data_IF_393559416156
#
_entry.id   IF_393559416156
#
_cell.length_a   1.000
_cell.length_b   1.000
_cell.length_c   1.000
_cell.angle_alpha   90.00
_cell.angle_beta   90.00
_cell.angle_gamma   90.00
#
_symmetry.space_group_name_H-M   'P 1'
#
loop_
_entity.id
_entity.type
_entity.pdbx_description
1 polymer ?
#
# COMPACT_ATOMS: atom_id res chain seq x y z
N UNK A 1 46.02 -16.71 -1.53
CA UNK A 1 44.96 -16.62 -2.26
C UNK A 1 43.94 -18.01 -0.89
N UNK A 2 42.88 -17.39 -0.18
CA UNK A 2 42.25 -18.19 0.57
C UNK A 2 41.00 -18.33 -0.50
N UNK A 3 40.78 -19.72 -0.25
CA UNK A 3 39.21 -20.58 -1.20
C UNK A 3 37.94 -19.91 -0.88
N UNK A 4 37.10 -19.89 -1.43
CA UNK A 4 35.32 -18.96 -1.43
C UNK A 4 34.90 -20.37 -0.56
N UNK A 5 34.08 -19.20 0.06
CA UNK A 5 32.73 -20.14 1.34
C UNK A 5 31.98 -19.87 0.34
N UNK A 6 31.37 -21.11 0.46
CA UNK A 6 29.89 -21.42 -0.47
C UNK A 6 29.13 -20.78 0.23
N UNK A 7 28.05 -20.34 0.02
CA UNK A 7 26.77 -19.86 1.22
C UNK A 7 26.23 -21.24 1.37
N UNK A 8 24.86 -21.40 2.35
CA UNK A 8 24.71 -22.32 2.79
C UNK A 8 22.94 -22.16 1.67
N UNK A 9 22.90 -22.42 0.90
CA UNK A 9 21.58 -22.65 -0.15
C UNK A 9 20.38 -23.70 1.17
N UNK A 10 19.80 -23.29 1.88
CA UNK A 10 18.91 -23.78 2.35
C UNK A 10 17.90 -23.19 3.59
N UNK A 11 16.66 -22.39 3.14
CA UNK A 11 15.60 -21.94 4.75
C UNK A 11 15.46 -22.67 5.21
N UNK A 12 14.75 -23.13 6.14
CA UNK A 12 14.28 -24.15 6.91
C UNK A 12 12.76 -23.66 6.65
N UNK A 13 12.18 -24.90 6.13
CA UNK A 13 10.79 -24.19 6.06
C UNK A 13 10.03 -24.81 6.80
N UNK A 14 9.29 -23.30 7.16
CA UNK A 14 7.96 -23.15 8.63
C UNK A 14 6.95 -22.74 7.86
N UNK A 15 5.70 -23.18 7.63
CA UNK A 15 4.42 -23.04 6.70
C UNK A 15 4.18 -21.48 6.74
N UNK A 16 3.97 -20.78 7.62
CA UNK A 16 3.52 -19.14 7.82
C UNK A 16 4.62 -18.51 7.78
N UNK A 17 6.11 -18.29 7.18
CA UNK A 17 7.23 -17.63 7.05
C UNK A 17 7.18 -18.09 5.39
N UNK A 18 7.05 -18.86 4.95
CA UNK A 18 7.39 -19.54 3.16
C UNK A 18 6.22 -18.36 2.90
N UNK A 19 5.35 -18.14 3.25
CA UNK A 19 4.59 -17.29 2.31
C UNK A 19 4.25 -15.71 2.26
N UNK A 20 5.16 -15.34 3.35
CA UNK A 20 5.31 -14.12 3.57
C UNK A 20 6.40 -13.44 3.22
N UNK A 21 7.36 -14.29 3.58
CA UNK A 21 8.71 -14.09 3.17
C UNK A 21 9.46 -14.43 1.70
N UNK A 22 8.43 -15.19 1.01
CA UNK A 22 8.35 -15.32 -0.64
C UNK A 22 8.16 -13.85 -1.21
N UNK A 23 6.63 -13.22 -0.73
CA UNK A 23 6.09 -11.67 -1.10
C UNK A 23 6.87 -10.97 -0.73
N UNK A 24 7.54 -11.02 0.78
CA UNK A 24 8.30 -9.46 0.88
C UNK A 24 9.75 -10.14 0.61
N UNK A 25 10.33 -10.66 0.43
CA UNK A 25 11.33 -11.11 -0.48
C UNK A 25 11.46 -11.84 -0.64
N UNK A 26 11.13 -11.39 -2.76
CA UNK A 26 11.16 -12.92 -3.58
C UNK A 26 12.61 -13.21 -3.31
N UNK A 27 12.96 -14.25 -3.98
CA UNK A 27 14.10 -15.00 -3.89
C UNK A 27 15.10 -14.19 -5.54
N UNK A 28 15.68 -13.09 -5.36
CA UNK A 28 16.13 -12.04 -6.43
C UNK A 28 17.59 -12.49 -6.15
N UNK A 29 18.11 -13.50 -6.51
CA UNK A 29 19.36 -14.20 -6.02
C UNK A 29 19.20 -14.20 -8.01
N UNK A 30 19.89 -13.45 -9.16
CA UNK A 30 20.72 -14.19 -10.49
C UNK A 30 21.63 -14.45 -9.81
N UNK A 31 22.88 -15.61 -10.78
CA UNK A 31 23.90 -16.06 -10.37
C UNK A 31 25.36 -15.24 -10.52
N UNK A 32 24.88 -13.64 -10.64
CA UNK A 32 25.65 -12.46 -10.64
C UNK A 32 25.67 -11.22 -10.08
N UNK A 33 24.83 -11.30 -8.89
CA UNK A 33 24.87 -10.93 -7.87
C UNK A 33 24.40 -9.21 -7.98
N UNK A 34 23.93 -8.64 -8.68
CA UNK A 34 23.38 -6.93 -9.33
C UNK A 34 22.14 -6.93 -10.17
N UNK A 35 20.89 -6.40 -9.34
CA UNK A 35 19.69 -6.63 -10.32
C UNK A 35 19.61 -5.21 -10.70
N UNK A 36 18.79 -4.80 -12.03
CA UNK A 36 18.30 -3.75 -12.40
C UNK A 36 17.07 -2.84 -11.63
N UNK A 37 16.95 -1.96 -11.35
CA UNK A 37 15.43 -1.52 -10.90
C UNK A 37 14.50 -1.95 -11.57
N UNK A 38 14.31 -1.71 -12.64
CA UNK A 38 13.73 -2.35 -13.53
C UNK A 38 12.93 -3.80 -13.85
N UNK A 39 14.04 -4.76 -12.91
CA UNK A 39 13.62 -5.97 -12.58
C UNK A 39 12.74 -6.00 -11.27
N UNK A 40 12.87 -5.43 -10.43
CA UNK A 40 11.53 -5.21 -9.42
C UNK A 40 10.12 -5.61 -9.89
N UNK A 41 10.22 -4.07 -10.13
CA UNK A 41 8.27 -4.02 -11.04
C UNK A 41 8.25 -4.55 -12.07
N UNK A 42 7.98 -5.76 -12.12
CA UNK A 42 7.81 -7.10 -13.29
C UNK A 42 6.66 -7.96 -12.61
N UNK A 43 6.13 -8.50 -13.94
CA UNK A 43 5.24 -9.70 -13.80
C UNK A 43 5.66 -10.87 -13.43
N UNK A 44 7.07 -10.97 -13.33
CA UNK A 44 7.77 -12.32 -12.91
C UNK A 44 7.26 -12.05 -11.31
N UNK A 45 7.78 -10.72 -10.43
CA UNK A 45 7.68 -10.55 -8.72
C UNK A 45 6.37 -10.16 -8.71
N UNK A 46 5.75 -9.34 -9.35
CA UNK A 46 4.19 -9.05 -9.00
C UNK A 46 3.13 -9.53 -10.01
N UNK A 47 3.18 -10.52 -10.82
CA UNK A 47 2.37 -11.20 -11.27
C UNK A 47 1.46 -11.86 -10.97
N UNK A 48 0.18 -12.33 -11.69
CA UNK A 48 -0.13 -11.72 -12.60
C UNK A 48 -1.09 -10.09 -12.55
N UNK A 49 -0.46 -9.11 -13.47
CA UNK A 49 -1.49 -7.99 -13.45
C UNK A 49 -1.46 -7.92 -14.97
N UNK A 50 -2.77 -6.98 -15.06
CA UNK A 50 -2.86 -6.36 -16.07
C UNK A 50 -2.72 -4.77 -16.23
N UNK A 51 -2.45 -4.48 -17.53
CA UNK A 51 -2.78 -2.59 -17.74
C UNK A 51 -4.16 -2.29 -18.15
N UNK A 52 -4.58 -1.18 -17.70
CA UNK A 52 -5.88 -0.32 -18.42
C UNK A 52 -5.55 1.51 -18.58
N UNK A 53 -5.56 1.45 -19.73
CA UNK A 53 -4.91 3.22 -20.72
C UNK A 53 -5.67 4.26 -20.66
N UNK A 54 -4.85 5.19 -19.75
CA UNK A 54 -5.74 6.82 -19.78
C UNK A 54 -6.03 7.06 -20.47
N UNK A 55 -4.36 7.15 -20.88
CA UNK A 55 -4.17 8.21 -22.48
C UNK A 55 -3.35 9.24 -21.19
N UNK A 56 -3.52 10.81 -21.88
CA UNK A 56 -3.24 12.00 -21.49
C UNK A 56 -4.48 11.98 -20.03
N UNK A 57 -3.64 12.09 -19.20
CA UNK A 57 -4.63 12.03 -17.62
C UNK A 57 -4.27 13.23 -16.80
N UNK A 58 -4.97 14.23 -16.71
CA UNK A 58 -5.20 15.15 -15.82
C UNK A 58 -5.83 15.21 -14.85
N UNK A 59 -4.73 15.68 -14.05
CA UNK A 59 -4.12 15.52 -12.29
C UNK A 59 -5.46 16.60 -11.81
N UNK A 60 -5.50 16.30 -10.99
CA UNK A 60 -6.11 16.88 -9.36
C UNK A 60 -5.13 18.30 -9.72
N UNK A 61 -3.88 18.76 -9.93
CA UNK A 61 -3.41 19.71 -10.28
C UNK A 61 -3.63 20.63 -11.38
N UNK A 62 -4.31 19.72 -12.21
CA UNK A 62 -4.42 20.52 -13.27
C UNK A 62 -3.21 20.34 -14.54
N UNK A 63 -1.70 19.82 -14.01
CA UNK A 63 -1.35 18.51 -15.16
C UNK A 63 -1.84 17.47 -15.78
N UNK A 64 -0.96 17.39 -16.74
CA UNK A 64 -1.18 16.36 -17.55
C UNK A 64 0.03 15.46 -17.22
N UNK A 65 -0.33 13.95 -16.60
CA UNK A 65 0.38 13.08 -16.88
C UNK A 65 0.01 12.19 -18.32
N UNK A 66 1.10 12.23 -19.44
CA UNK A 66 1.06 11.51 -20.51
C UNK A 66 1.06 10.24 -20.45
N UNK A 67 0.36 9.59 -21.72
CA UNK A 67 0.36 8.24 -21.45
C UNK A 67 0.15 6.99 -20.67
N UNK A 68 -0.74 7.70 -19.65
CA UNK A 68 -0.85 6.95 -18.14
C UNK A 68 -1.44 6.03 -18.41
N UNK A 69 -1.42 5.22 -16.94
CA UNK A 69 -1.62 3.53 -17.55
C UNK A 69 -1.45 3.18 -15.98
N UNK A 70 -2.82 2.40 -15.73
CA UNK A 70 -3.48 2.12 -14.16
C UNK A 70 -2.69 0.48 -14.23
N UNK A 71 -2.15 -0.42 -13.73
CA UNK A 71 -1.90 -1.77 -13.09
C UNK A 71 -3.22 -2.41 -12.45
N UNK A 72 -3.84 -3.26 -12.59
CA UNK A 72 -4.42 -3.63 -12.15
C UNK A 72 -4.77 -5.19 -12.23
N UNK A 73 -5.16 -6.11 -10.76
CA UNK A 73 -5.16 -7.77 -10.85
C UNK A 73 -6.85 -7.97 -10.26
N UNK A 74 -6.95 -9.10 -11.17
CA UNK A 74 -8.89 -9.46 -10.73
C UNK A 74 -8.81 -11.01 -10.32
N UNK A 75 -9.40 -10.89 -9.33
CA UNK A 75 -9.84 -12.38 -8.61
C UNK A 75 -11.45 -12.57 -8.64
N UNK A 76 -11.93 -14.15 -9.04
CA UNK A 76 -13.55 -14.15 -8.67
C UNK A 76 -13.93 -13.66 -10.68
N UNK A 77 -15.13 -13.35 -10.22
CA UNK A 77 -16.16 -13.50 -11.21
C UNK A 77 -17.00 -12.21 -11.14
N UNK A 78 -17.57 -11.50 -11.79
CA UNK A 78 -18.46 -10.27 -12.18
C UNK A 78 -19.77 -10.97 -12.20
N UNK A 79 -20.65 -10.64 -11.19
CA UNK A 79 -22.34 -11.51 -11.13
C UNK A 79 -22.60 -10.18 -12.13
N UNK A 80 -24.07 -11.06 -12.47
CA UNK A 80 -24.79 -10.48 -14.03
C UNK A 80 -25.33 -9.24 -12.97
N UNK A 81 -25.77 -9.01 -11.70
CA UNK A 81 -26.94 -8.37 -10.84
C UNK A 81 -25.32 -6.73 -11.16
N UNK A 82 -23.74 -7.36 -11.14
CA UNK A 82 -22.68 -6.20 -10.87
C UNK A 82 -22.65 -5.58 -9.67
N UNK A 83 -23.30 -6.21 -8.63
CA UNK A 83 -23.29 -5.61 -6.90
C UNK A 83 -22.50 -6.51 -5.93
N UNK A 84 -21.09 -7.29 -6.72
CA UNK A 84 -20.84 -8.16 -5.84
C UNK A 84 -18.75 -7.91 -6.13
N UNK A 85 -18.76 -6.52 -7.05
CA UNK A 85 -17.44 -5.78 -6.96
C UNK A 85 -16.64 -4.98 -5.76
N UNK A 86 -15.48 -5.94 -5.64
CA UNK A 86 -15.37 -5.21 -4.25
C UNK A 86 -13.82 -4.56 -5.14
N UNK A 87 -13.49 -3.19 -4.27
CA UNK A 87 -11.88 -2.55 -4.88
C UNK A 87 -10.58 -2.74 -3.52
N UNK A 88 -9.94 -3.45 -3.48
CA UNK A 88 -8.56 -3.64 -2.77
C UNK A 88 -7.57 -2.55 -2.99
N UNK A 89 -7.15 -1.32 -2.75
CA UNK A 89 -6.31 -0.53 -2.85
C UNK A 89 -4.85 -0.51 -2.35
N UNK A 90 -4.01 -0.32 -3.16
CA UNK A 90 -2.80 -0.93 -2.64
C UNK A 90 -1.78 0.32 -1.59
N UNK A 91 -0.96 0.17 -0.58
CA UNK A 91 -0.40 0.85 0.41
C UNK A 91 0.95 1.42 0.18
N UNK A 92 1.67 2.48 0.80
CA UNK A 92 3.19 2.36 0.57
C UNK A 92 4.45 1.67 -0.17
N UNK A 93 4.49 1.43 -0.72
CA UNK A 93 5.93 0.62 -0.93
C UNK A 93 5.22 -0.86 -1.89
N UNK A 94 3.36 -0.96 -1.50
CA UNK A 94 2.98 -2.41 -2.07
C UNK A 94 2.58 -2.15 -3.22
N UNK A 95 2.45 -3.45 -3.93
CA UNK A 95 1.98 -3.62 -5.18
C UNK A 95 0.31 -4.56 -4.92
N UNK A 96 -0.17 -4.48 -5.86
CA UNK A 96 -1.77 -5.37 -5.77
C UNK A 96 -1.37 -7.20 -5.44
N UNK A 97 0.11 -7.29 -5.62
CA UNK A 97 0.78 -9.11 -5.38
C UNK A 97 0.33 -9.31 -3.84
N UNK A 98 0.69 -8.33 -2.93
CA UNK A 98 1.20 -8.13 -1.62
C UNK A 98 -0.52 -8.12 -0.71
N UNK A 99 -1.54 -7.94 -1.32
CA UNK A 99 -2.50 -7.28 -1.24
C UNK A 99 -3.34 -8.49 -1.45
N UNK A 100 -3.35 -9.27 -2.67
CA UNK A 100 -3.84 -10.55 -3.37
C UNK A 100 -3.12 -11.50 -1.65
N UNK A 101 -2.09 -11.76 -1.96
CA UNK A 101 -1.25 -12.89 -1.28
C UNK A 101 -1.89 -12.59 0.50
N UNK A 102 -2.47 -11.55 1.11
CA UNK A 102 -2.61 -11.49 2.72
C UNK A 102 -4.21 -11.27 2.69
N UNK A 103 -4.75 -11.10 2.01
CA UNK A 103 -6.22 -10.21 2.32
C UNK A 103 -7.46 -11.56 1.09
N UNK A 104 -6.37 -11.63 0.12
CA UNK A 104 -7.69 -12.51 -0.94
C UNK A 104 -7.60 -13.95 -0.64
N UNK A 105 -8.79 -14.58 -0.49
CA UNK A 105 -8.63 -16.21 -1.14
C UNK A 105 -9.66 -17.10 0.41
N UNK A 106 -9.85 -18.42 -0.10
CA UNK A 106 -10.76 -19.10 0.35
C UNK A 106 -10.89 -18.88 1.74
N UNK A 107 -11.75 -18.63 2.76
CA UNK A 107 -11.41 -18.76 4.08
C UNK A 107 -11.52 -17.27 4.86
N UNK A 108 -11.42 -16.24 3.62
CA UNK A 108 -10.92 -14.82 3.69
C UNK A 108 -12.14 -14.10 3.52
N UNK A 109 -12.39 -13.23 4.27
CA UNK A 109 -13.45 -12.22 3.85
C UNK A 109 -13.88 -11.78 2.45
N UNK A 110 -12.47 -11.16 1.66
CA UNK A 110 -12.52 -11.30 0.50
C UNK A 110 -12.31 -12.24 -0.17
N UNK A 111 -13.36 -13.34 -0.51
CA UNK A 111 -13.55 -14.27 -0.88
C UNK A 111 -13.29 -14.54 -2.85
N UNK A 112 -12.35 -14.97 -3.37
CA UNK A 112 -13.30 -14.33 -4.56
C UNK A 112 -13.91 -15.68 -5.27
N UNK A 113 -14.56 -16.73 -4.22
CA UNK A 113 -15.81 -17.69 -4.86
C UNK A 113 -17.32 -16.64 -4.53
N UNK A 114 -16.89 -15.30 -4.28
CA UNK A 114 -18.26 -14.92 -3.68
C UNK A 114 -18.12 -13.06 -4.55
N UNK A 115 -16.85 -12.62 -4.78
CA UNK A 115 -16.24 -11.39 -4.81
C UNK A 115 -15.94 -11.29 -6.34
N UNK A 116 -16.03 -10.21 -7.07
CA UNK A 116 -15.48 -9.63 -8.03
C UNK A 116 -14.18 -8.66 -7.11
N UNK A 117 -12.94 -9.18 -7.03
CA UNK A 117 -12.45 -8.60 -6.60
C UNK A 117 -11.33 -7.94 -7.61
N UNK A 118 -11.13 -6.19 -7.64
CA UNK A 118 -9.84 -5.57 -8.05
C UNK A 118 -9.33 -5.04 -7.18
N UNK A 119 -8.00 -5.13 -8.19
CA UNK A 119 -6.54 -4.57 -7.44
C UNK A 119 -6.38 -3.70 -7.73
N UNK A 120 -6.14 -2.82 -7.41
CA UNK A 120 -5.21 -1.41 -8.21
C UNK A 120 -3.99 -0.96 -7.65
N UNK A 121 -2.99 -0.96 -8.67
CA UNK A 121 -1.86 -0.09 -7.97
C UNK A 121 -1.84 1.13 -8.50
N UNK A 122 -1.47 1.93 -6.98
CA UNK A 122 -1.06 3.32 -7.32
C UNK A 122 -0.48 3.75 -8.56
N UNK A 123 -0.83 5.14 -9.50
CA UNK A 123 -0.01 6.26 -9.39
C UNK A 123 1.46 6.59 -8.98
N UNK A 124 2.38 6.06 -9.75
CA UNK A 124 3.64 6.49 -9.11
C UNK A 124 4.20 5.08 -8.19
N UNK A 125 3.33 3.54 -7.81
CA UNK A 125 3.90 3.00 -7.42
C UNK A 125 5.24 1.95 -8.14
N UNK A 126 5.09 1.83 -9.27
CA UNK A 126 6.36 1.29 -9.98
C UNK A 126 5.88 0.10 -11.30
N UNK A 127 4.49 -0.14 -10.99
CA UNK A 127 3.71 -0.97 -12.38
C UNK A 127 2.99 -0.36 -12.53
N UNK A 128 1.98 0.82 -12.32
CA UNK A 128 1.49 1.75 -12.63
C UNK A 128 2.13 2.62 -13.35
N UNK A 129 1.88 4.23 -14.14
CA UNK A 129 2.54 4.95 -14.62
C UNK A 129 3.39 5.62 -13.65
N UNK A 130 4.57 5.35 -13.28
CA UNK A 130 5.39 5.76 -12.34
C UNK A 130 6.69 6.95 -12.76
N UNK A 131 7.53 7.77 -12.14
CA UNK A 131 8.77 8.03 -12.44
C UNK A 131 10.04 6.89 -13.12
N UNK A 132 9.95 5.89 -12.54
CA UNK A 132 10.67 4.75 -13.03
C UNK A 132 10.05 4.08 -13.94
N UNK A 133 8.93 3.91 -14.82
CA UNK A 133 8.46 3.55 -15.72
C UNK A 133 8.01 4.62 -17.20
N UNK A 134 8.03 5.74 -16.79
CA UNK A 134 7.49 6.75 -17.54
C UNK A 134 8.25 6.81 -18.78
N UNK A 135 8.44 7.01 -20.24
CA UNK A 135 9.14 7.05 -21.29
C UNK A 135 9.29 9.02 -21.31
N UNK A 136 8.42 9.44 -21.05
CA UNK A 136 8.41 10.70 -21.54
C UNK A 136 8.42 11.54 -20.42
N UNK A 137 8.24 11.05 -19.21
CA UNK A 137 8.00 12.43 -17.75
C UNK A 137 8.65 11.13 -16.79
N UNK A 138 9.58 10.74 -17.02
CA UNK A 138 10.22 9.71 -16.08
C UNK A 138 11.41 10.19 -15.11
N UNK A 139 11.60 9.97 -13.75
CA UNK A 139 12.25 10.27 -13.02
C UNK A 139 11.82 12.09 -12.32
N UNK A 140 12.72 12.66 -12.10
CA UNK A 140 12.25 14.25 -11.18
C UNK A 140 11.10 15.08 -12.48
N UNK A 141 11.34 14.72 -13.75
CA UNK A 141 10.12 15.01 -14.61
C UNK A 141 8.53 14.63 -14.60
N UNK A 142 8.46 13.76 -13.83
CA UNK A 142 7.11 12.94 -12.94
C UNK A 142 6.24 13.93 -12.28
N UNK A 143 5.06 14.36 -13.17
CA UNK A 143 4.15 15.44 -12.00
C UNK A 143 3.83 14.67 -10.42
N UNK A 144 3.80 16.03 -9.74
CA UNK A 144 3.09 15.34 -8.27
C UNK A 144 1.74 14.61 -8.38
N UNK A 145 1.60 13.57 -7.93
CA UNK A 145 0.29 13.09 -8.01
C UNK A 145 -0.50 13.31 -6.45
N UNK A 146 -1.92 13.32 -6.11
CA UNK A 146 -2.70 13.37 -5.13
C UNK A 146 -3.35 12.14 -4.55
N UNK A 147 -3.88 11.92 -3.86
CA UNK A 147 -5.06 10.61 -3.64
C UNK A 147 -6.25 10.45 -4.26
N UNK A 148 -6.43 11.69 -4.66
CA UNK A 148 -7.74 11.68 -5.55
C UNK A 148 -7.21 11.38 -7.43
N UNK A 149 -5.85 11.65 -7.76
CA UNK A 149 -5.89 10.86 -8.85
C UNK A 149 -5.51 9.63 -9.34
N UNK A 150 -5.14 9.43 -8.21
CA UNK A 150 -5.73 7.39 -7.52
C UNK A 150 -6.60 7.10 -7.82
N UNK A 151 -7.61 7.76 -6.93
CA UNK A 151 -9.59 7.61 -6.87
C UNK A 151 -9.80 7.57 -8.06
N UNK A 152 -9.38 8.66 -9.27
CA UNK A 152 -9.94 9.08 -10.18
C UNK A 152 -9.38 8.21 -11.63
N UNK A 153 -8.27 7.67 -11.66
CA UNK A 153 -7.70 6.53 -12.26
C UNK A 153 -8.98 5.13 -12.16
N UNK A 154 -8.54 4.83 -10.56
CA UNK A 154 -9.51 3.61 -10.61
C UNK A 154 -10.90 4.00 -10.90
N UNK A 155 -11.57 4.92 -10.54
CA UNK A 155 -13.15 5.30 -11.33
C UNK A 155 -12.91 5.09 -12.62
N UNK A 156 -11.91 5.40 -13.70
CA UNK A 156 -12.13 5.32 -15.13
C UNK A 156 -11.65 3.80 -15.30
N UNK A 157 -11.04 3.47 -14.60
CA UNK A 157 -10.64 1.64 -14.82
C UNK A 157 -12.16 0.88 -13.94
N UNK A 158 -12.65 1.42 -13.41
CA UNK A 158 -14.37 0.43 -12.77
C UNK A 158 -14.87 0.56 -13.84
N UNK A 159 -15.31 1.97 -13.99
CA UNK A 159 -16.83 2.53 -15.36
C UNK A 159 -16.14 2.27 -17.03
N UNK A 160 -14.59 2.34 -17.35
CA UNK A 160 -14.62 2.19 -18.39
C UNK A 160 -14.16 0.95 -18.98
N UNK A 161 -13.53 0.26 -18.12
CA UNK A 161 -13.02 -1.15 -18.72
C UNK A 161 -13.87 -2.23 -17.71
N UNK A 162 -14.54 -2.10 -16.26
CA UNK A 162 -15.51 -3.14 -16.33
C UNK A 162 -16.84 -2.80 -16.08
N UNK A 163 -17.19 -1.71 -16.57
CA UNK A 163 -18.81 -1.43 -16.28
C UNK A 163 -19.67 -0.80 -14.86
N UNK A 164 -18.92 -0.74 -14.31
CA UNK A 164 -19.16 -0.55 -13.19
C UNK A 164 -19.87 1.03 -12.67
N UNK A 165 -21.01 0.50 -12.04
CA UNK A 165 -21.57 2.05 -11.60
C UNK A 165 -21.72 2.51 -10.06
N UNK A 166 -21.43 0.72 -9.30
CA UNK A 166 -21.55 0.68 -7.74
C UNK A 166 -20.66 -0.29 -7.28
N UNK A 167 -20.01 -0.39 -6.08
CA UNK A 167 -19.24 -1.18 -5.37
C UNK A 167 -19.77 -1.70 -3.99
N UNK A 168 -19.50 -3.28 -4.21
CA UNK A 168 -19.74 -3.68 -2.75
C UNK A 168 -19.27 -3.13 -1.31
N UNK A 169 -17.76 -3.07 -1.76
CA UNK A 169 -16.80 -2.45 -0.86
C UNK A 169 -15.96 -1.53 -1.46
N UNK A 170 -15.18 -0.79 -0.68
CA UNK A 170 -13.82 -0.30 -0.90
C UNK A 170 -13.48 -0.65 0.30
N UNK A 171 -12.11 -1.46 -0.02
CA UNK A 171 -11.26 -2.19 0.98
C UNK A 171 -9.36 -1.32 0.82
N UNK A 172 -8.78 -1.16 1.98
CA UNK A 172 -7.36 -0.28 1.73
C UNK A 172 -6.67 -0.27 3.12
N UNK A 173 -5.17 -0.87 2.92
CA UNK A 173 -4.55 -0.34 4.70
C UNK A 173 -3.69 0.65 4.29
N UNK A 174 -3.36 1.55 5.45
CA UNK A 174 -2.42 2.68 5.30
C UNK A 174 -2.80 3.78 4.22
N UNK A 175 -1.72 3.47 3.17
CA UNK A 175 -2.22 5.06 1.86
C UNK A 175 -3.26 4.27 1.53
N UNK A 176 -3.45 3.29 1.37
CA UNK A 176 -4.53 2.19 0.76
C UNK A 176 -6.10 2.79 1.39
N UNK A 177 -6.08 3.01 2.83
CA UNK A 177 -7.32 3.40 3.76
C UNK A 177 -7.80 4.86 2.85
N UNK A 178 -6.45 5.49 3.47
CA UNK A 178 -6.98 7.17 2.72
C UNK A 178 -7.60 7.12 1.36
N UNK A 179 -7.09 6.29 0.56
CA UNK A 179 -7.62 5.79 -0.97
C UNK A 179 -9.14 5.76 -0.92
N UNK A 180 -9.22 4.39 -0.06
CA UNK A 180 -10.55 4.45 0.63
C UNK A 180 -11.49 5.02 1.22
N UNK A 181 -10.95 6.43 1.95
CA UNK A 181 -11.52 6.97 2.53
C UNK A 181 -11.82 8.45 1.70
N UNK A 182 -10.71 8.93 0.60
CA UNK A 182 -10.99 9.39 -0.63
C UNK A 182 -12.10 9.26 -1.65
N UNK A 183 -12.00 7.60 -2.06
CA UNK A 183 -13.60 6.73 -2.80
C UNK A 183 -15.13 7.29 -1.95
N UNK A 184 -15.15 7.23 -0.21
CA UNK A 184 -16.41 7.78 -0.06
C UNK A 184 -16.70 9.56 -0.23
N UNK A 185 -15.55 10.11 -0.07
CA UNK A 185 -15.33 11.54 -0.15
C UNK A 185 -15.88 12.21 -1.57
N UNK A 186 -15.13 11.43 -2.74
CA UNK A 186 -15.19 11.99 -3.81
C UNK A 186 -16.47 11.55 -4.81
N UNK A 187 -16.54 10.41 -4.90
CA UNK A 187 -17.88 9.92 -4.85
C UNK A 187 -18.63 8.96 -4.48
N UNK A 188 -19.80 10.07 -3.57
CA UNK A 188 -20.58 9.54 -2.25
C UNK A 188 -21.42 8.33 -3.22
N UNK A 189 -22.07 7.76 -2.59
CA UNK A 189 -23.27 6.35 -3.18
C UNK A 189 -22.39 5.77 -3.81
N UNK A 190 -21.71 5.60 -4.87
CA UNK A 190 -20.32 4.73 -6.07
C UNK A 190 -20.37 3.49 -4.75
N UNK A 191 -19.52 3.42 -3.71
CA UNK A 191 -19.37 2.41 -2.72
C UNK A 191 -20.26 2.32 -1.53
N UNK A 192 -21.11 1.15 -1.56
CA UNK A 192 -22.13 0.59 -0.53
C UNK A 192 -20.99 0.47 1.29
N UNK A 193 -20.16 0.17 1.20
CA UNK A 193 -19.01 0.08 2.21
C UNK A 193 -17.89 0.64 2.20
N UNK A 194 -17.09 1.23 3.26
CA UNK A 194 -15.58 1.31 3.31
C UNK A 194 -15.46 0.64 4.17
N UNK A 195 -13.69 -0.14 4.14
CA UNK A 195 -13.00 -0.50 5.12
C UNK A 195 -11.55 0.17 5.51
N UNK A 196 -11.06 1.35 6.32
CA UNK A 196 -10.05 1.69 5.94
C UNK A 196 -9.18 1.23 7.19
N UNK A 197 -8.11 0.31 7.09
CA UNK A 197 -7.17 -0.18 7.99
C UNK A 197 -6.06 0.58 7.71
N UNK A 198 -5.77 0.92 9.52
CA UNK A 198 -4.39 1.49 9.93
C UNK A 198 -4.03 2.89 8.68
N UNK A 199 -4.88 3.56 8.71
CA UNK A 199 -4.54 4.86 8.09
C UNK A 199 -5.99 6.10 8.22
N UNK A 200 -5.80 7.38 7.81
CA UNK A 200 -6.56 8.14 7.44
C UNK A 200 -6.42 9.24 6.36
N UNK A 201 -7.78 9.87 5.83
CA UNK A 201 -8.24 10.39 4.34
C UNK A 201 -7.49 11.77 4.33
N UNK A 202 -7.19 12.57 5.99
CA UNK A 202 -6.17 13.85 6.11
C UNK A 202 -4.87 13.48 6.86
N UNK A 203 -3.95 13.81 6.23
CA UNK A 203 -2.58 13.54 6.68
C UNK A 203 -2.48 14.49 8.05
N UNK A 204 -2.22 13.93 8.86
CA UNK A 204 -1.86 15.48 10.00
C UNK A 204 -0.19 15.40 9.90
N UNK A 205 -0.12 16.93 10.73
CA UNK A 205 1.30 17.36 11.16
C UNK A 205 2.41 16.38 11.24
N UNK A 206 2.08 15.23 12.33
CA UNK A 206 2.80 13.85 12.26
C UNK A 206 3.39 13.05 11.36
N UNK A 207 2.22 12.85 10.73
CA UNK A 207 2.49 12.14 9.60
C UNK A 207 3.40 12.90 8.27
N UNK A 208 2.92 14.38 8.54
CA UNK A 208 3.83 14.84 7.11
C UNK A 208 5.44 15.03 7.50
N UNK A 209 5.63 15.00 8.78
CA UNK A 209 7.29 15.37 9.73
C UNK A 209 7.86 13.53 9.20
N UNK A 210 7.54 12.64 9.57
CA UNK A 210 7.62 10.87 9.04
C UNK A 210 7.74 11.17 7.76
N UNK A 211 7.08 12.00 6.42
CA UNK A 211 7.40 11.98 5.01
C UNK A 211 8.22 13.14 4.39
N UNK A 212 8.37 14.02 5.83
CA UNK A 212 9.79 14.49 5.21
C UNK A 212 11.00 14.05 5.63
N UNK A 213 11.22 13.02 6.89
CA UNK A 213 12.26 11.91 7.29
C UNK A 213 12.64 11.68 5.85
N UNK A 214 11.42 10.69 5.42
CA UNK A 214 11.66 9.98 4.41
C UNK A 214 12.13 10.48 3.07
N UNK A 215 11.95 11.96 2.86
CA UNK A 215 12.10 12.81 1.82
C UNK A 215 13.44 12.98 1.94
N UNK A 216 14.19 13.12 3.11
CA UNK A 216 15.44 13.83 3.15
C UNK A 216 16.52 12.79 3.33
N UNK A 217 15.86 11.52 4.00
CA UNK A 217 16.95 10.07 3.57
C UNK A 217 17.16 10.14 2.37
N UNK A 218 15.95 9.92 1.25
CA UNK A 218 16.49 9.77 -0.08
C UNK A 218 17.29 10.57 -0.96
N UNK A 219 16.44 11.72 -0.88
CA UNK A 219 17.11 12.93 -1.50
C UNK A 219 18.50 13.99 -1.07
N UNK A 220 19.25 13.17 0.20
CA UNK A 220 20.07 13.96 0.69
C UNK A 220 21.40 12.93 0.05
N UNK A 221 20.50 11.32 -0.03
CA UNK A 221 21.85 10.84 -0.73
C UNK A 221 22.74 11.69 -2.23
N UNK A 222 24.03 11.76 -1.64
CA UNK A 222 25.25 12.16 -2.66
C UNK A 222 24.84 11.99 -3.88
N UNK A 223 24.52 10.37 -4.26
CA UNK A 223 24.36 10.23 -5.84
C UNK A 223 22.97 10.02 -6.13
N UNK A 224 21.94 10.87 -5.20
CA UNK A 224 20.49 11.05 -5.67
C UNK A 224 20.54 11.68 -6.94
N UNK A 225 21.55 12.45 -7.30
CA UNK A 225 21.76 13.31 -8.92
C UNK A 225 20.38 13.93 -9.07
N UNK A 226 19.53 14.47 -8.11
CA UNK A 226 18.22 15.09 -8.41
C UNK A 226 17.01 14.35 -8.99
N UNK A 227 16.79 12.97 -8.97
CA UNK A 227 16.24 12.22 -9.49
C UNK A 227 17.04 10.94 -10.50
N UNK A 228 18.13 11.55 -11.15
CA UNK A 228 18.80 10.82 -12.39
C UNK A 228 19.78 9.69 -11.47
N UNK A 229 19.61 9.36 -10.67
CA UNK A 229 20.51 7.93 -10.21
C UNK A 229 20.47 7.20 -11.05
N UNK A 230 21.92 6.04 -11.01
CA UNK A 230 22.25 4.85 -11.54
C UNK A 230 21.96 3.68 -11.05
N UNK A 231 21.82 2.75 -11.30
CA UNK A 231 21.72 1.27 -10.34
C UNK A 231 23.09 1.03 -9.26
N UNK A 232 22.36 1.53 -8.11
CA UNK A 232 22.88 0.70 -6.80
C UNK A 232 23.58 2.14 -5.80
N UNK A 233 23.16 3.35 -6.80
CA UNK A 233 23.77 4.64 -6.33
C UNK A 233 22.88 5.06 -4.88
N UNK A 234 21.47 4.29 -4.60
CA UNK A 234 20.58 4.99 -3.65
C UNK A 234 20.82 3.59 -2.60
N UNK A 235 21.41 2.26 -2.64
CA UNK A 235 21.37 1.83 -1.67
C UNK A 235 21.87 1.87 0.04
N UNK A 236 23.04 3.34 -0.03
CA UNK A 236 23.22 3.30 1.14
C UNK A 236 22.04 3.55 1.41
N UNK A 237 21.02 5.22 0.95
CA UNK A 237 19.55 5.86 1.40
C UNK A 237 18.28 4.71 1.72
N UNK A 238 18.55 3.57 0.81
CA UNK A 238 18.10 2.78 0.92
C UNK A 238 17.52 2.22 1.98
N UNK A 239 18.78 1.64 2.31
CA UNK A 239 19.08 1.04 4.08
C UNK A 239 18.50 2.18 5.19
N UNK A 240 19.09 3.22 5.04
CA UNK A 240 18.81 4.09 5.75
C UNK A 240 17.20 4.32 6.06
N UNK A 241 16.82 4.07 5.15
CA UNK A 241 15.28 4.20 4.66
C UNK A 241 14.40 2.94 5.88
N UNK A 242 15.07 2.03 5.24
CA UNK A 242 14.77 0.56 6.13
C UNK A 242 15.05 0.62 7.72
N UNK A 243 15.70 1.35 8.38
CA UNK A 243 16.08 1.18 9.36
C UNK A 243 15.12 2.57 9.99
N UNK A 244 14.88 3.45 9.57
CA UNK A 244 13.94 4.67 9.73
C UNK A 244 12.57 3.66 9.83
N UNK A 245 12.02 3.22 9.00
CA UNK A 245 10.30 2.01 8.76
C UNK A 245 10.89 1.19 9.69
N UNK A 246 11.93 0.18 10.62
CA UNK A 246 12.47 -0.21 11.24
C UNK A 246 11.46 0.24 12.45
N UNK A 247 12.13 0.85 12.67
CA UNK A 247 11.63 1.86 14.13
C UNK A 247 10.82 2.40 14.31
N UNK A 248 9.95 3.34 13.34
CA UNK A 248 8.68 3.94 12.72
C UNK A 248 7.00 2.93 13.18
N UNK A 249 7.65 1.85 12.02
CA UNK A 249 6.25 0.87 11.20
C UNK A 249 6.32 -0.23 12.32
N UNK A 250 7.50 -1.01 13.14
CA UNK A 250 6.79 -1.37 14.12
C UNK A 250 6.64 -0.34 15.53
N UNK A 251 6.42 -1.49 16.46
CA UNK A 251 6.61 -0.42 17.91
C UNK A 251 7.57 -1.02 18.83
N UNK A 252 7.75 0.03 19.83
CA UNK A 252 8.90 -0.10 20.62
C UNK A 252 8.64 -1.85 21.33
N UNK A 253 7.32 -2.24 22.05
CA UNK A 253 7.33 -3.62 22.65
C UNK A 253 7.40 -4.83 21.44
N UNK A 254 7.36 -4.39 20.57
CA UNK A 254 7.64 -5.41 19.16
C UNK A 254 9.35 -5.80 19.53
N UNK A 255 9.87 -4.43 19.09
CA UNK A 255 11.29 -4.75 19.57
C UNK A 255 12.43 -4.88 21.18
N UNK A 256 11.81 -4.39 21.68
CA UNK A 256 12.12 -5.17 23.41
C UNK A 256 12.03 -6.78 23.75
N UNK A 257 10.79 -7.33 22.93
CA UNK A 257 10.63 -8.52 23.23
C UNK A 257 10.67 -9.19 22.17
N UNK A 258 11.45 -8.86 21.08
CA UNK A 258 12.40 -9.80 20.44
C UNK A 258 11.14 -10.26 19.16
N UNK A 259 10.25 -9.77 18.89
CA UNK A 259 9.37 -9.82 17.81
C UNK A 259 9.76 -10.55 16.71
N UNK A 260 11.13 -10.61 16.70
CA UNK A 260 11.72 -10.83 14.89
C UNK A 260 12.02 -12.64 15.52
N UNK A 261 11.89 -13.40 16.71
CA UNK A 261 12.43 -14.02 16.99
C UNK A 261 11.11 -15.70 16.34
N UNK A 262 9.92 -14.84 16.81
CA UNK A 262 8.53 -16.16 16.08
C UNK A 262 8.55 -15.88 14.62
N UNK A 263 9.18 -15.09 13.91
CA UNK A 263 9.39 -14.70 12.39
C UNK A 263 10.67 -15.69 11.68
N UNK A 264 11.53 -15.85 12.87
CA UNK A 264 12.23 -17.03 12.37
C UNK A 264 13.51 -16.38 12.26
N UNK A 265 13.83 -14.89 12.31
CA UNK A 265 15.22 -14.11 12.39
C UNK A 265 16.09 -14.57 13.97
N UNK A 266 17.50 -15.22 13.70
CA UNK A 266 18.07 -15.64 14.80
C UNK A 266 18.73 -14.50 15.10
N UNK A 267 18.60 -13.09 14.79
CA UNK A 267 18.55 -12.01 15.67
C UNK A 267 18.33 -10.47 15.04
N UNK A 268 18.87 -9.68 16.18
CA UNK A 268 17.74 -7.81 15.79
C UNK A 268 18.69 -8.17 13.96
N UNK A 269 19.98 -8.12 13.88
CA UNK A 269 20.88 -7.86 12.70
C UNK A 269 20.45 -8.47 11.41
N UNK A 270 19.90 -10.26 11.71
CA UNK A 270 19.23 -10.92 11.10
C UNK A 270 17.77 -10.48 10.31
N UNK A 271 17.38 -9.62 11.11
CA UNK A 271 16.11 -9.10 10.98
C UNK A 271 16.16 -7.85 10.25
N UNK A 272 17.17 -7.38 10.76
CA UNK A 272 17.35 -5.56 9.53
C UNK A 272 18.13 -6.27 8.45
N UNK A 273 18.98 -7.23 8.10
CA UNK A 273 19.62 -7.22 7.29
C UNK A 273 18.89 -7.77 6.25
N UNK A 274 18.18 -9.45 6.36
CA UNK A 274 17.26 -10.27 5.96
C UNK A 274 16.30 -9.90 5.60
N UNK A 275 15.41 -9.16 6.60
CA UNK A 275 14.06 -8.83 6.21
C UNK A 275 14.14 -7.32 5.79
N UNK A 276 14.37 -6.13 6.58
CA UNK A 276 13.58 -4.37 6.41
C UNK A 276 14.82 -4.15 5.73
N UNK A 277 15.66 -4.73 5.20
CA UNK A 277 16.64 -4.19 4.10
C UNK A 277 16.60 -5.14 2.57
N UNK A 278 15.97 -5.90 2.82
CA UNK A 278 16.31 -7.20 1.89
C UNK A 278 14.52 -6.46 1.36
N UNK A 279 13.53 -5.95 1.59
CA UNK A 279 12.14 -5.33 1.28
C UNK A 279 12.71 -4.53 0.27
N UNK A 280 13.42 -2.98 1.63
CA UNK A 280 13.11 -1.83 0.58
C UNK A 280 14.40 -1.97 -0.30
N UNK A 281 15.41 -2.77 -0.56
CA UNK A 281 16.52 -2.69 -1.51
C UNK A 281 16.37 -2.90 -2.44
N UNK A 282 15.62 -3.13 -3.15
CA UNK A 282 14.89 -3.78 -4.37
C UNK A 282 14.53 -2.21 -5.02
N UNK A 283 13.48 -1.72 -4.30
CA UNK A 283 12.24 -0.25 -4.60
C UNK A 283 13.43 0.82 -5.51
N UNK A 284 12.62 1.02 -6.08
CA UNK A 284 12.93 2.83 -6.88
C UNK A 284 12.62 3.92 -5.55
N UNK A 285 13.89 4.49 -5.73
CA UNK A 285 13.61 5.34 -5.26
C UNK A 285 12.83 7.18 -5.51
N UNK A 286 12.66 7.05 -6.66
CA UNK A 286 11.35 8.14 -6.88
C UNK A 286 10.04 7.61 -6.98
N UNK A 287 9.97 6.41 -7.03
CA UNK A 287 8.84 5.67 -6.69
C UNK A 287 8.39 5.59 -5.16
N UNK A 288 9.11 5.63 -4.34
CA UNK A 288 9.06 5.91 -2.69
C UNK A 288 8.79 7.75 -3.04
N UNK A 289 9.44 8.11 -3.32
CA UNK A 289 9.38 10.08 -3.48
C UNK A 289 8.17 10.16 -3.78
N UNK A 290 7.55 9.36 -5.19
CA UNK A 290 6.28 10.27 -5.44
C UNK A 290 5.20 9.46 -4.69
N UNK A 291 5.14 8.31 -3.65
CA UNK A 291 3.90 8.27 -3.19
C UNK A 291 4.20 8.82 -1.74
N UNK A 292 5.70 8.59 -1.16
CA UNK A 292 5.53 9.97 0.09
C UNK A 292 5.25 11.05 0.10
N UNK A 293 5.26 11.95 -1.08
CA UNK A 293 4.61 12.69 -1.17
C UNK A 293 3.52 13.01 -1.49
N UNK A 294 2.90 12.09 -2.22
CA UNK A 294 1.58 11.81 -1.80
C UNK A 294 0.76 11.98 -0.94
N UNK A 295 1.25 10.77 -0.10
CA UNK A 295 0.74 10.81 1.33
C UNK A 295 1.14 12.02 1.87
N UNK A 296 1.62 12.77 1.84
CA UNK A 296 2.00 14.01 2.72
C UNK A 296 0.90 14.79 2.26
N UNK A 297 0.59 14.88 1.14
CA UNK A 297 -0.46 15.59 0.60
C UNK A 297 -2.01 15.18 0.83
N UNK A 298 -2.32 13.84 1.27
CA UNK A 298 -3.33 13.33 1.53
C UNK A 298 -4.47 14.50 2.29
N UNK A 299 -5.27 14.97 1.45
CA UNK A 299 -6.39 15.78 2.34
C UNK A 299 -8.15 15.50 1.65
N UNK A 300 -9.09 14.58 2.37
CA UNK A 300 -10.39 14.56 1.47
C UNK A 300 -11.05 15.46 1.79
N UNK A 301 -10.63 16.56 2.03
CA UNK A 301 -10.95 17.94 1.33
C UNK A 301 -10.90 18.77 0.80
N UNK A 302 -9.93 17.92 -0.22
CA UNK A 302 -9.67 18.66 -1.51
C UNK A 302 -11.04 18.85 -2.58
N UNK A 303 -11.70 17.92 -2.39
CA UNK A 303 -13.00 17.66 -3.26
C UNK A 303 -14.06 18.64 -2.97
N UNK A 304 -14.18 19.35 -1.64
CA UNK A 304 -14.91 20.12 -0.48
C UNK A 304 -14.62 21.60 -0.67
N UNK A 305 -13.64 22.04 -1.49
CA UNK A 305 -13.14 23.46 -1.28
C UNK A 305 -11.86 23.42 0.05
N UNK A 306 -10.98 22.32 0.45
CA UNK A 306 -9.91 22.21 1.68
C UNK A 306 -10.99 22.21 2.74
N UNK A 307 -12.22 22.02 3.20
CA UNK A 307 -12.58 21.47 4.04
C UNK A 307 -12.76 19.79 4.44
N UNK A 308 -12.09 19.19 4.71
CA UNK A 308 -12.64 17.77 4.83
C UNK A 308 -13.72 17.45 5.95
N UNK A 309 -14.38 18.26 6.95
CA UNK A 309 -15.07 17.77 7.20
C UNK A 309 -16.60 18.15 6.47
N UNK A 310 -16.43 18.70 5.71
CA UNK A 310 -17.35 19.22 4.93
C UNK A 310 -17.38 17.99 3.59
N UNK A 311 -16.33 17.58 3.54
CA UNK A 311 -16.36 16.23 2.80
C UNK A 311 -16.90 14.77 3.21
N UNK A 312 -16.34 14.80 4.48
CA UNK A 312 -16.76 13.60 5.19
C UNK A 312 -18.65 13.84 5.90
N UNK A 313 -18.80 15.30 5.76
CA UNK A 313 -20.59 14.99 6.13
C UNK A 313 -21.27 14.69 4.77
N UNK A 314 -20.63 14.38 3.67
CA UNK A 314 -21.20 13.77 2.68
C UNK A 314 -21.42 12.46 2.29
N UNK A 315 -20.40 11.67 2.96
CA UNK A 315 -20.42 9.99 2.81
C UNK A 315 -21.36 9.64 3.01
N UNK A 316 -21.90 8.83 2.43
CA UNK A 316 -23.03 7.67 2.48
C UNK A 316 -22.87 6.77 2.76
N UNK A 317 -21.53 5.58 2.07
CA UNK A 317 -21.42 4.76 2.37
C UNK A 317 -20.80 4.28 4.22
N UNK A 318 -21.56 3.01 4.65
CA UNK A 318 -21.31 2.48 5.72
C UNK A 318 -19.55 2.33 5.88
N UNK A 319 -19.15 3.05 6.62
CA UNK A 319 -17.50 3.19 6.78
C UNK A 319 -17.11 2.12 8.42
N UNK A 320 -16.16 1.98 8.35
CA UNK A 320 -14.94 1.22 9.53
C UNK A 320 -14.23 1.58 9.40
N UNK A 321 -13.23 2.38 10.54
CA UNK A 321 -11.77 2.70 10.38
C UNK A 321 -11.18 1.12 11.12
N UNK A 322 -10.52 0.26 11.28
CA UNK A 322 -9.68 -0.45 11.85
C UNK A 322 -8.40 -0.20 12.14
N UNK A 323 -8.01 0.70 12.98
CA UNK A 323 -6.68 0.84 13.42
C UNK A 323 -5.77 0.30 13.78
N UNK A 324 -4.20 0.15 14.18
CA UNK A 324 -4.04 -1.13 14.79
C UNK A 324 -3.58 -0.59 15.85
N UNK A 325 -4.02 -1.67 17.13
CA UNK A 325 -3.32 -0.93 18.76
C UNK A 325 -2.05 -0.59 19.12
N UNK A 326 -1.09 -0.88 18.15
CA UNK A 326 0.33 -0.37 18.82
C UNK A 326 0.58 0.27 17.50
N UNK A 327 -0.28 0.95 16.68
CA UNK A 327 0.58 1.65 15.18
C UNK A 327 0.83 2.90 15.68
N UNK A 328 2.23 3.60 15.16
CA UNK A 328 2.83 4.26 15.73
C UNK A 328 2.59 5.55 14.69
N UNK A 329 2.45 5.36 13.40
CA UNK A 329 2.35 6.58 12.00
C UNK A 329 0.52 6.44 11.77
N UNK A 330 -0.83 5.82 12.56
CA UNK A 330 -1.86 6.55 12.56
C UNK A 330 -2.76 5.66 14.20
N UNK A 331 -2.13 6.43 14.66
CA UNK A 331 -3.01 5.99 16.25
C UNK A 331 -3.87 6.32 16.38
N UNK A 332 -4.97 4.68 17.23
CA UNK A 332 -6.40 4.41 17.29
C UNK A 332 -7.02 5.97 17.48
N UNK A 333 -6.27 7.23 18.51
CA UNK A 333 -6.80 8.09 18.72
C UNK A 333 -7.49 9.15 17.06
N UNK A 334 -5.91 9.14 16.56
CA UNK A 334 -6.04 9.46 15.17
C UNK A 334 -7.45 8.76 14.11
N UNK A 335 -7.50 7.84 14.28
CA UNK A 335 -8.60 7.23 12.93
C UNK A 335 -9.95 7.20 13.82
N UNK A 336 -9.87 7.39 15.56
CA UNK A 336 -11.36 7.84 16.19
C UNK A 336 -11.48 9.50 15.96
N UNK A 337 -10.98 10.33 15.75
CA UNK A 337 -11.21 11.77 15.65
C UNK A 337 -11.62 11.90 14.34
N UNK A 338 -11.17 11.01 13.16
CA UNK A 338 -11.93 11.15 11.95
C UNK A 338 -12.58 10.24 11.77
N UNK A 339 -12.79 9.25 12.17
CA UNK A 339 -14.24 8.90 12.40
C UNK A 339 -15.58 9.75 12.82
N UNK A 340 -15.22 10.13 13.77
CA UNK A 340 -16.24 11.09 14.21
C UNK A 340 -16.54 12.30 13.43
N UNK A 341 -15.87 12.60 12.23
CA UNK A 341 -16.12 13.46 11.09
C UNK A 341 -17.54 12.82 10.32
N UNK A 342 -17.62 11.37 10.46
CA UNK A 342 -17.91 10.70 9.01
C UNK A 342 -19.51 9.97 9.58
N UNK A 343 -20.44 10.63 9.59
CA UNK A 343 -21.93 10.21 9.50
C UNK A 343 -22.27 8.43 9.85
N UNK A 344 -22.14 7.91 10.90
CA UNK A 344 -21.97 6.36 11.00
C UNK A 344 -20.72 5.68 10.95
N UNK A 345 -20.24 6.21 10.88
CA UNK A 345 -19.01 5.39 10.75
C UNK A 345 -18.67 4.67 12.08
N UNK A 346 -17.86 3.21 12.23
CA UNK A 346 -17.20 2.92 13.56
C UNK A 346 -15.92 2.56 13.93
N UNK A 347 -15.25 2.36 14.71
CA UNK A 347 -14.20 1.76 14.89
C UNK A 347 -13.72 0.71 15.31
N UNK A 348 -13.09 0.01 14.57
CA UNK A 348 -12.79 -1.31 15.59
C UNK A 348 -11.34 -1.55 15.30
N UNK A 349 -11.10 -1.42 16.61
CA UNK A 349 -9.37 -1.78 16.84
C UNK A 349 -8.80 -2.79 16.59
N UNK A 350 -7.72 -2.91 15.88
CA UNK A 350 -7.08 -5.01 16.25
C UNK A 350 -6.05 -4.73 16.49
N UNK A 351 -6.50 -5.66 17.46
CA UNK A 351 -5.66 -6.05 18.49
C UNK A 351 -4.07 -7.00 18.12
N UNK A 352 -2.90 -6.58 18.11
CA UNK A 352 -1.79 -6.75 17.84
C UNK A 352 -0.50 -5.66 18.42
N UNK A 353 0.71 -6.12 18.22
CA UNK A 353 1.80 -5.36 18.87
C UNK A 353 3.06 -5.89 17.59
N UNK A 354 2.93 -6.22 16.12
CA UNK A 354 3.21 -5.75 15.40
C UNK A 354 3.55 -4.57 14.51
N UNK A 355 2.55 -3.08 15.36
CA UNK A 355 2.64 -1.88 14.78
C UNK A 355 2.19 -1.94 13.31
N UNK A 356 2.70 -0.98 13.20
CA UNK A 356 1.88 -0.72 11.25
C UNK A 356 2.31 -1.80 10.06
N UNK A 357 3.16 -2.41 10.69
CA UNK A 357 3.61 -3.75 9.83
C UNK A 357 2.87 -4.66 10.11
N UNK A 358 1.28 -4.64 11.18
CA UNK A 358 1.27 -5.69 11.31
C UNK A 358 0.22 -6.04 10.08
N UNK A 359 -0.04 -5.15 9.09
CA UNK A 359 -0.32 -5.25 7.63
C UNK A 359 0.02 -6.71 6.99
N UNK A 360 1.25 -6.67 7.64
CA UNK A 360 1.88 -7.93 6.64
C UNK A 360 1.16 -9.42 7.57
N UNK A 361 0.53 -9.11 8.37
CA UNK A 361 -0.35 -10.44 8.85
C UNK A 361 0.48 -11.38 9.96
N UNK A 362 2.13 -10.66 10.25
CA UNK A 362 3.27 -11.87 10.84
C UNK A 362 2.47 -11.97 11.98
N UNK A 363 1.22 -11.62 13.23
CA UNK A 363 0.45 -12.17 13.90
C UNK A 363 -0.40 -13.16 13.84
N UNK A 364 -0.34 -14.37 14.56
CA UNK A 364 -1.88 -15.45 14.14
C UNK A 364 -2.84 -14.76 14.25
N UNK A 365 -3.31 -14.35 14.92
CA UNK A 365 -5.04 -13.25 15.34
C UNK A 365 -4.82 -12.24 14.59
N UNK A 366 -4.08 -11.38 13.66
CA UNK A 366 -4.04 -10.71 12.97
C UNK A 366 -5.77 -10.62 12.07
N UNK A 367 -5.41 -11.95 10.77
CA UNK A 367 -6.11 -11.70 9.73
C UNK A 367 -7.46 -12.24 10.21
N UNK A 368 -7.66 -13.56 11.74
CA UNK A 368 -8.94 -13.24 11.84
C UNK A 368 -10.04 -12.53 12.72
N UNK A 369 -9.11 -11.10 13.08
CA UNK A 369 -9.86 -10.02 13.30
C UNK A 369 -10.31 -9.41 12.30
N UNK A 370 -9.63 -9.44 11.11
CA UNK A 370 -9.80 -8.77 9.57
C UNK A 370 -10.79 -8.99 9.09
N UNK A 371 -10.93 -10.83 9.30
CA UNK A 371 -12.04 -11.52 8.62
C UNK A 371 -13.03 -10.97 8.96
N UNK A 372 -13.66 -11.01 10.43
CA UNK A 372 -14.69 -10.72 11.15
C UNK A 372 -15.20 -9.31 10.93
N UNK A 373 -14.49 -8.55 11.15
CA UNK A 373 -14.53 -7.26 10.68
C UNK A 373 -15.10 -6.86 9.58
N UNK A 374 -14.58 -7.23 8.45
CA UNK A 374 -15.12 -7.20 6.90
C UNK A 374 -15.90 -8.26 6.43
N UNK A 375 -15.92 -9.31 7.02
CA UNK A 375 -16.65 -9.95 6.72
C UNK A 375 -18.47 -9.69 7.53
N UNK A 376 -18.72 -8.61 8.90
CA UNK A 376 -20.04 -8.23 9.49
C UNK A 376 -19.80 -6.97 8.53
N UNK A 377 -18.83 -6.39 7.88
CA UNK A 377 -19.22 -5.00 7.40
C UNK A 377 -20.21 -5.31 5.76
N UNK A 378 -19.51 -6.31 5.46
CA UNK A 378 -20.20 -7.10 4.17
C UNK A 378 -21.52 -7.45 4.38
N UNK A 379 -21.95 -8.42 5.42
CA UNK A 379 -23.24 -9.05 5.46
C UNK A 379 -24.21 -7.48 6.14
N UNK A 380 -23.81 -6.73 6.17
CA UNK A 380 -24.94 -5.46 6.37
C UNK A 380 -25.87 -5.07 5.32
N UNK A 381 -26.69 -4.92 5.68
CA UNK A 381 -27.51 -4.72 4.36
C UNK A 381 -27.05 -3.03 3.37
N UNK A 382 -27.68 -3.45 2.43
CA UNK A 382 -27.05 -2.76 1.33
C UNK A 382 -27.54 -1.03 1.27
#
# INVERSE_FOLDING_TARGET
MPRGRRWPSACPRTVCACTIGAALCPDIHDSKGKIAVTDYYSQENHGPYQTHALGDFTLTSGQVLRDAQIAYATQGTLNAARDNAVLVTTWYTGTTKIMEQIYVGAGHALDPAKYFIILANQLGSGLSSSPSNSATQGGAAFPALSMGDDVNAQHRLLTEAFGLDHLALVFGGSMGAGQALEWACRFPGFARRVAALAGVGTTRPHAVVIGRIVQDILTSAHRFNGGNYGPGDMDAALRQHALYWTNLAWCPDFLDRKGWEPLGFASLDAFLTEFMQGYFAPMDANNLLAQVGKWQRADVGGNAGGDAKAAYARVTSKVVLMPIASDQIFPVATCRDEAALIPGARVTVIAGNAGHLGLFAVEADYMPQINAALGGLLAEPA
#
